data_IF_546980053679
#
_entry.id   IF_546980053679
#
_cell.length_a   1.000
_cell.length_b   1.000
_cell.length_c   1.000
_cell.angle_alpha   90.00
_cell.angle_beta   90.00
_cell.angle_gamma   90.00
#
_symmetry.space_group_name_H-M   'P 1'
#
loop_
_entity.id
_entity.type
_entity.pdbx_description
1 polymer ?
#
# COMPACT_ATOMS: atom_id res chain seq x y z
N UNK A 1 -47.07 -13.21 -19.21
CA UNK A 1 -45.57 -12.03 -19.18
C UNK A 1 -45.54 -11.85 -21.49
N UNK A 2 -45.98 -10.61 -21.43
CA UNK A 2 -45.90 -10.11 -22.50
C UNK A 2 -44.28 -10.66 -23.45
N UNK A 3 -44.03 -10.89 -24.97
CA UNK A 3 -42.99 -11.01 -25.11
C UNK A 3 -41.95 -10.07 -25.04
N UNK A 4 -42.34 -8.82 -24.85
CA UNK A 4 -41.56 -7.58 -24.58
C UNK A 4 -40.57 -7.86 -23.27
N UNK A 5 -41.62 -8.08 -22.21
CA UNK A 5 -41.08 -8.09 -20.66
C UNK A 5 -40.28 -9.68 -20.71
N UNK A 6 -40.30 -10.39 -21.03
CA UNK A 6 -39.17 -11.75 -21.70
C UNK A 6 -37.80 -11.04 -22.14
N UNK A 7 -38.15 -10.61 -22.96
CA UNK A 7 -37.11 -9.88 -23.64
C UNK A 7 -36.14 -8.86 -22.74
N UNK A 8 -36.84 -8.30 -22.10
CA UNK A 8 -36.25 -7.17 -21.14
C UNK A 8 -35.59 -7.95 -19.61
N UNK A 9 -36.31 -9.00 -19.41
CA UNK A 9 -35.59 -9.72 -18.30
C UNK A 9 -34.57 -10.72 -18.79
N UNK A 10 -34.13 -11.31 -20.27
CA UNK A 10 -33.88 -11.88 -20.55
C UNK A 10 -32.13 -10.50 -20.90
N UNK A 11 -32.24 -10.04 -21.54
CA UNK A 11 -31.64 -8.79 -21.61
C UNK A 11 -30.65 -8.20 -20.37
N UNK A 12 -31.34 -8.14 -18.96
CA UNK A 12 -31.54 -7.71 -18.02
C UNK A 12 -30.06 -8.28 -16.86
N UNK A 13 -30.76 -9.88 -17.11
CA UNK A 13 -30.06 -11.41 -16.99
C UNK A 13 -28.49 -11.31 -17.42
N UNK A 14 -28.20 -11.33 -18.72
CA UNK A 14 -27.10 -11.12 -19.56
C UNK A 14 -26.64 -9.74 -19.32
N UNK A 15 -27.24 -8.66 -18.82
CA UNK A 15 -26.18 -7.50 -18.54
C UNK A 15 -25.27 -8.29 -16.74
N UNK A 16 -26.23 -8.29 -16.01
CA UNK A 16 -26.27 -8.88 -14.87
C UNK A 16 -24.64 -9.72 -14.99
N UNK A 17 -25.16 -10.53 -16.03
CA UNK A 17 -23.83 -12.04 -16.20
C UNK A 17 -22.63 -11.02 -16.53
N UNK A 18 -22.68 -10.19 -17.52
CA UNK A 18 -21.56 -9.99 -18.14
C UNK A 18 -21.16 -9.07 -17.23
N UNK A 19 -21.73 -8.08 -16.28
CA UNK A 19 -21.01 -7.32 -15.38
C UNK A 19 -20.41 -8.06 -13.93
N UNK A 20 -21.02 -9.35 -13.85
CA UNK A 20 -20.09 -10.33 -12.57
C UNK A 20 -19.29 -10.47 -13.01
N UNK A 21 -18.53 -11.46 -14.39
CA UNK A 21 -17.70 -11.55 -14.93
C UNK A 21 -17.11 -10.50 -15.08
N UNK A 22 -17.10 -9.44 -15.47
CA UNK A 22 -16.17 -8.01 -15.52
C UNK A 22 -15.62 -7.58 -14.17
N UNK A 23 -16.77 -8.04 -13.12
CA UNK A 23 -16.30 -7.28 -12.09
C UNK A 23 -15.45 -8.31 -11.45
N UNK A 24 -15.27 -9.42 -11.42
CA UNK A 24 -14.16 -10.71 -11.31
C UNK A 24 -13.01 -10.43 -11.63
N UNK A 25 -12.81 -9.89 -12.95
CA UNK A 25 -11.61 -9.69 -13.73
C UNK A 25 -11.24 -8.41 -13.62
N UNK A 26 -11.72 -7.64 -13.93
CA UNK A 26 -11.35 -6.17 -13.79
C UNK A 26 -10.78 -5.28 -12.45
N UNK A 27 -10.10 -4.45 -12.62
CA UNK A 27 -9.70 -3.56 -11.52
C UNK A 27 -8.79 -4.56 -10.52
N UNK A 28 -8.52 -5.47 -10.92
CA UNK A 28 -7.65 -6.20 -9.76
C UNK A 28 -5.91 -5.57 -9.79
N UNK A 29 -5.77 -4.88 -10.86
CA UNK A 29 -4.19 -4.41 -10.90
C UNK A 29 -3.10 -5.08 -10.88
N UNK A 30 -4.00 -6.37 -11.54
CA UNK A 30 -2.75 -7.66 -11.52
C UNK A 30 -2.25 -7.97 -13.24
N UNK A 31 -0.95 -7.73 -13.04
CA UNK A 31 -0.46 -7.94 -14.61
C UNK A 31 0.59 -8.88 -14.10
N UNK A 32 0.74 -10.01 -15.52
CA UNK A 32 1.36 -11.44 -15.17
C UNK A 32 2.95 -10.93 -14.74
N UNK A 33 3.52 -11.60 -14.10
CA UNK A 33 5.80 -11.28 -13.99
C UNK A 33 6.13 -11.23 -15.07
N UNK A 34 5.82 -12.18 -15.98
CA UNK A 34 6.14 -12.41 -17.68
C UNK A 34 6.24 -10.47 -18.47
N UNK A 35 4.66 -10.30 -17.80
CA UNK A 35 4.62 -8.63 -18.53
C UNK A 35 5.10 -7.68 -18.28
N UNK A 36 5.38 -7.99 -16.28
CA UNK A 36 6.04 -7.15 -16.17
C UNK A 36 7.74 -6.86 -15.87
N UNK A 37 8.02 -8.11 -15.99
CA UNK A 37 9.52 -8.15 -16.44
C UNK A 37 9.71 -7.53 -18.00
N UNK A 38 9.32 -7.90 -18.58
CA UNK A 38 9.75 -7.67 -20.01
C UNK A 38 8.63 -5.65 -20.05
N UNK A 39 8.15 -5.48 -19.63
CA UNK A 39 7.88 -3.78 -19.31
C UNK A 39 9.46 -2.96 -18.43
N UNK A 40 10.04 -3.56 -17.42
CA UNK A 40 10.73 -3.42 -16.70
C UNK A 40 12.09 -3.51 -17.80
N UNK A 41 12.36 -4.28 -18.80
CA UNK A 41 13.23 -4.77 -19.26
C UNK A 41 13.42 -3.27 -20.86
N UNK A 42 12.56 -3.11 -20.92
CA UNK A 42 12.45 -1.73 -21.26
C UNK A 42 13.47 -0.55 -21.13
N UNK A 43 13.55 -0.45 -19.79
CA UNK A 43 14.12 0.38 -19.10
C UNK A 43 15.61 0.23 -18.81
N UNK A 44 16.05 -1.34 -19.14
CA UNK A 44 17.02 -1.93 -19.00
C UNK A 44 17.04 -1.54 -17.30
N UNK A 45 16.16 -2.53 -16.76
CA UNK A 45 16.12 -3.13 -15.39
C UNK A 45 15.67 -4.05 -15.22
N UNK A 46 16.31 -5.07 -13.92
CA UNK A 46 15.73 -6.60 -14.28
C UNK A 46 14.79 -6.55 -13.21
N UNK A 47 14.15 -7.19 -12.96
CA UNK A 47 12.33 -7.39 -12.38
C UNK A 47 12.77 -8.98 -11.73
N UNK A 48 13.23 -9.06 -10.19
CA UNK A 48 12.64 -10.13 -9.54
C UNK A 48 11.41 -10.01 -9.06
N UNK A 49 10.98 -11.28 -8.89
CA UNK A 49 9.60 -11.26 -8.28
C UNK A 49 9.74 -12.71 -7.59
N UNK A 50 9.11 -12.89 -6.48
CA UNK A 50 8.94 -13.89 -5.15
C UNK A 50 7.88 -13.30 -4.55
N UNK A 51 7.79 -14.75 -3.62
CA UNK A 51 6.20 -15.70 -3.04
C UNK A 51 6.97 -16.00 -1.34
N UNK A 52 6.66 -15.12 -0.42
CA UNK A 52 6.78 -15.14 0.92
C UNK A 52 5.75 -16.14 1.74
N UNK A 53 5.42 -17.37 2.08
CA UNK A 53 4.70 -18.37 2.28
C UNK A 53 4.60 -18.70 3.61
N UNK A 54 3.58 -18.75 4.26
CA UNK A 54 3.32 -19.01 5.70
C UNK A 54 1.92 -19.79 5.58
N UNK A 55 1.66 -20.55 6.86
CA UNK A 55 0.39 -21.19 7.50
C UNK A 55 -1.18 -20.67 6.44
N UNK A 56 -1.59 -20.97 5.66
CA UNK A 56 -2.46 -20.47 4.96
C UNK A 56 -2.46 -19.22 4.68
N UNK A 57 -1.12 -18.33 4.01
CA UNK A 57 -1.01 -17.25 3.44
C UNK A 57 0.08 -16.86 3.11
N UNK A 58 0.26 -16.46 1.98
CA UNK A 58 1.20 -16.01 0.89
C UNK A 58 1.40 -14.11 0.77
N UNK A 59 2.41 -13.60 0.90
CA UNK A 59 2.82 -12.35 0.15
C UNK A 59 3.82 -12.66 -0.80
N UNK A 60 3.07 -11.57 -2.23
CA UNK A 60 3.83 -11.48 -3.03
C UNK A 60 4.69 -10.04 -3.18
N UNK A 61 6.39 -10.08 -3.86
CA UNK A 61 7.01 -8.55 -3.63
C UNK A 61 7.53 -9.11 -5.01
N UNK A 62 7.80 -7.50 -5.37
CA UNK A 62 8.93 -7.92 -6.49
C UNK A 62 9.98 -6.94 -6.04
N UNK A 63 11.10 -7.22 -6.66
CA UNK A 63 12.39 -6.74 -6.23
C UNK A 63 13.16 -5.92 -7.37
N UNK A 64 13.94 -4.77 -7.36
CA UNK A 64 15.02 -4.34 -8.22
C UNK A 64 15.99 -3.65 -7.67
N UNK A 65 17.27 -3.59 -7.92
CA UNK A 65 18.58 -3.15 -8.09
C UNK A 65 19.46 -4.27 -7.61
N UNK A 66 20.71 -3.95 -7.31
CA UNK A 66 21.47 -4.96 -6.85
C UNK A 66 21.39 -5.30 -5.42
N UNK A 67 21.50 -6.61 -4.72
CA UNK A 67 21.78 -7.11 -3.62
C UNK A 67 22.69 -6.61 -2.25
N UNK A 68 23.60 -6.09 -3.05
CA UNK A 68 24.81 -5.41 -2.37
C UNK A 68 24.53 -4.24 -1.78
N UNK A 69 23.61 -3.59 -2.29
CA UNK A 69 22.87 -1.93 -1.53
C UNK A 69 21.71 -2.44 -0.69
N UNK A 70 21.43 -0.99 0.76
CA UNK A 70 20.45 -1.01 1.16
C UNK A 70 19.26 -1.08 0.63
N UNK A 71 18.42 -1.41 1.31
CA UNK A 71 16.86 -2.35 0.87
C UNK A 71 15.94 -0.83 1.57
N UNK A 72 15.65 -0.63 0.14
CA UNK A 72 14.36 0.82 0.26
C UNK A 72 12.91 -0.37 -0.08
N UNK A 73 11.79 -0.85 1.40
CA UNK A 73 10.76 -1.39 0.79
C UNK A 73 9.46 -0.18 0.58
N UNK A 74 8.75 -1.12 -0.35
CA UNK A 74 7.97 -0.17 -0.19
C UNK A 74 6.52 -0.59 -0.25
N UNK A 75 5.33 0.02 0.84
CA UNK A 75 3.80 -0.35 1.24
C UNK A 75 3.00 0.26 0.28
N UNK A 76 1.94 -0.11 -0.60
CA UNK A 76 1.03 0.76 -1.44
C UNK A 76 -0.33 1.32 -0.40
N UNK A 77 -1.14 1.86 -1.24
CA UNK A 77 -1.99 2.18 -0.55
C UNK A 77 -3.42 1.65 -0.99
N UNK A 78 -4.65 1.86 -0.56
CA UNK A 78 -5.81 1.33 -0.74
C UNK A 78 -6.72 1.81 -1.71
N UNK A 79 -7.18 1.38 -2.88
CA UNK A 79 -6.67 0.42 -3.59
C UNK A 79 -5.35 0.18 -4.35
N UNK A 80 -4.78 -1.03 -4.16
CA UNK A 80 -3.26 -1.11 -4.80
C UNK A 80 -2.28 -2.29 -5.07
N UNK A 81 -1.42 -2.07 -5.94
CA UNK A 81 -0.74 -3.27 -5.41
C UNK A 81 0.82 -3.11 -5.41
N UNK A 82 1.80 -3.75 -5.87
CA UNK A 82 3.72 -3.61 -5.73
C UNK A 82 3.77 -2.27 -6.43
N UNK A 83 3.31 -2.51 -8.03
CA UNK A 83 3.28 -1.60 -8.78
C UNK A 83 3.00 -0.33 -8.93
N UNK A 84 2.52 0.25 -7.60
CA UNK A 84 2.16 1.55 -7.52
C UNK A 84 2.91 2.79 -7.33
N UNK A 85 4.66 1.67 -6.89
CA UNK A 85 6.02 2.05 -6.52
C UNK A 85 7.06 1.87 -8.01
N UNK A 86 6.18 1.42 -9.31
CA UNK A 86 7.20 0.97 -10.34
C UNK A 86 7.86 1.88 -10.87
N UNK A 87 7.73 3.48 -10.98
CA UNK A 87 8.19 4.15 -11.40
C UNK A 87 9.74 4.71 -10.54
N UNK A 88 9.91 4.55 -9.26
CA UNK A 88 10.68 4.50 -8.55
C UNK A 88 11.85 2.72 -8.48
N UNK A 89 11.45 2.02 -8.59
CA UNK A 89 11.55 0.82 -9.20
C UNK A 89 12.52 0.73 -10.60
N UNK A 90 12.27 1.81 -11.11
CA UNK A 90 12.73 2.11 -12.53
C UNK A 90 13.93 3.15 -12.28
N UNK A 91 13.71 3.92 -11.63
CA UNK A 91 14.61 4.93 -11.31
C UNK A 91 16.28 5.22 -11.30
N UNK A 92 16.75 5.26 -11.96
CA UNK A 92 18.66 5.13 -11.97
C UNK A 92 19.24 5.84 -11.36
N UNK A 93 18.36 6.68 -10.41
CA UNK A 93 19.25 7.48 -9.22
C UNK A 93 18.98 6.79 -8.33
N UNK A 94 17.94 5.86 -7.65
CA UNK A 94 17.04 5.21 -6.32
C UNK A 94 18.13 3.87 -7.15
N UNK A 95 18.07 3.27 -8.12
CA UNK A 95 18.84 2.07 -8.42
C UNK A 95 20.15 2.24 -8.19
N UNK A 96 20.86 3.66 -7.84
CA UNK A 96 22.24 3.42 -7.38
C UNK A 96 22.65 3.59 -6.04
N UNK A 97 21.66 3.59 -5.74
CA UNK A 97 21.47 3.31 -4.01
C UNK A 97 20.83 2.48 -3.27
N UNK A 98 20.15 2.02 -3.50
CA UNK A 98 19.08 0.87 -2.99
C UNK A 98 18.81 -0.42 -3.97
N UNK A 99 18.44 -1.36 -3.42
CA UNK A 99 18.14 -2.62 -3.41
C UNK A 99 16.28 -1.90 -3.58
N UNK A 100 15.54 -2.08 -4.60
CA UNK A 100 13.53 -1.63 -3.50
C UNK A 100 13.29 -2.83 -3.63
N UNK A 101 12.53 -3.07 -2.86
CA UNK A 101 11.53 -4.10 -2.80
C UNK A 101 9.83 -3.72 -2.36
N UNK A 102 9.13 -4.10 -3.32
CA UNK A 102 7.49 -3.42 -3.00
C UNK A 102 6.93 -4.64 -3.45
N UNK A 103 6.08 -4.48 -1.80
CA UNK A 103 4.99 -5.67 -1.55
C UNK A 103 3.71 -5.42 -1.84
N UNK A 104 2.98 -6.63 -2.48
CA UNK A 104 1.34 -6.82 -2.19
C UNK A 104 1.11 -6.95 -1.22
N UNK A 105 0.42 -6.43 -0.57
CA UNK A 105 -0.13 -6.26 1.12
C UNK A 105 -1.36 -7.03 1.14
N UNK A 106 -1.37 -8.21 2.41
CA UNK A 106 -2.94 -8.97 1.97
C UNK A 106 -3.66 -8.40 1.36
N UNK A 107 -4.79 -9.30 0.74
CA UNK A 107 -5.75 -8.70 0.30
C UNK A 107 -5.77 -8.27 -1.37
N UNK A 108 -4.71 -7.93 -1.70
CA UNK A 108 -4.56 -7.16 -3.24
C UNK A 108 -3.08 -8.03 -3.69
N UNK A 109 -2.61 -7.68 -5.18
CA UNK A 109 -1.91 -8.24 -5.88
C UNK A 109 -2.52 -10.06 -5.77
N UNK A 110 -1.15 -10.09 -5.81
CA UNK A 110 -0.78 -11.63 -5.44
C UNK A 110 -1.20 -12.07 -4.63
N UNK A 111 -1.08 -10.96 -3.01
CA UNK A 111 -0.83 -11.68 -1.62
C UNK A 111 -2.58 -11.83 -1.39
N UNK A 112 -2.85 -12.98 -1.47
CA UNK A 112 -4.33 -13.94 -1.23
C UNK A 112 -5.51 -12.67 -1.32
N UNK A 113 -5.73 -11.88 -2.77
CA UNK A 113 -6.38 -11.15 -3.14
C UNK A 113 -8.19 -11.54 -3.07
N UNK A 114 -8.57 -10.56 -2.68
CA UNK A 114 -10.18 -10.45 -1.92
C UNK A 114 -9.96 -10.53 -0.82
N UNK A 115 -9.31 -11.02 0.54
CA UNK A 115 -9.36 -11.45 1.39
C UNK A 115 -8.81 -9.60 2.19
N UNK A 116 -9.47 -8.77 2.75
CA UNK A 116 -8.85 -7.65 3.71
C UNK A 116 -8.20 -8.27 4.95
N UNK A 117 -7.79 -7.60 5.66
CA UNK A 117 -7.14 -7.82 7.01
C UNK A 117 -6.75 -6.62 7.83
N UNK A 118 -7.01 -6.60 9.05
CA UNK A 118 -6.56 -5.21 9.58
C UNK A 118 -5.03 -5.46 9.74
N UNK A 119 -4.97 -4.07 9.94
CA UNK A 119 -3.10 -3.62 10.08
C UNK A 119 -2.21 -4.74 10.69
N UNK A 120 -2.84 -5.00 12.26
CA UNK A 120 -2.22 -6.16 13.08
C UNK A 120 -1.75 -7.36 12.16
N UNK A 121 -2.85 -8.33 11.70
CA UNK A 121 -2.69 -9.39 10.66
C UNK A 121 -1.52 -9.42 9.23
N UNK A 122 -2.00 -8.13 8.55
CA UNK A 122 -1.20 -7.48 7.84
C UNK A 122 0.40 -7.48 7.65
N UNK A 123 0.42 -6.61 8.92
CA UNK A 123 1.85 -6.50 9.80
C UNK A 123 2.56 -8.09 10.31
N UNK A 124 1.74 -8.80 11.30
CA UNK A 124 2.08 -9.77 10.82
C UNK A 124 2.29 -11.14 10.06
N UNK A 125 2.15 -10.68 8.62
CA UNK A 125 2.14 -11.52 7.38
C UNK A 125 3.41 -10.68 6.71
N UNK A 126 3.75 -9.36 7.27
CA UNK A 126 4.67 -9.08 6.17
C UNK A 126 6.09 -9.09 6.97
N UNK A 127 5.87 -8.88 7.78
CA UNK A 127 7.50 -8.82 8.92
C UNK A 127 8.24 -9.64 8.60
N UNK A 128 7.72 -11.26 8.41
CA UNK A 128 9.24 -12.17 7.89
C UNK A 128 9.71 -12.14 6.74
N UNK A 129 9.02 -11.26 5.75
CA UNK A 129 9.90 -10.59 4.60
C UNK A 129 11.00 -9.98 5.06
N UNK A 130 10.83 -9.31 5.84
CA UNK A 130 12.54 -8.15 6.20
C UNK A 130 13.41 -9.39 6.53
N UNK A 131 13.45 -9.55 7.87
CA UNK A 131 14.13 -11.22 7.88
C UNK A 131 14.69 -12.06 6.31
N UNK A 132 14.05 -12.45 5.71
CA UNK A 132 14.12 -13.22 4.91
C UNK A 132 14.73 -12.49 3.67
N UNK A 133 14.93 -11.65 3.63
CA UNK A 133 15.22 -10.15 2.39
C UNK A 133 16.36 -9.72 2.77
N UNK A 134 17.11 -10.00 4.13
CA UNK A 134 18.10 -9.12 4.79
C UNK A 134 19.49 -9.32 4.37
N UNK A 135 19.83 -8.32 3.80
CA UNK A 135 21.54 -8.22 3.21
C UNK A 135 22.43 -7.69 4.57
N UNK A 136 22.23 -7.76 5.77
CA UNK A 136 22.98 -7.21 6.06
C UNK A 136 23.78 -5.56 5.96
N UNK A 137 22.74 -4.83 5.44
CA UNK A 137 22.81 -3.42 4.87
C UNK A 137 21.77 -2.65 5.17
N UNK A 138 22.01 -1.29 6.14
CA UNK A 138 20.79 -0.27 6.25
C UNK A 138 19.39 -0.69 5.28
N UNK A 139 18.14 -1.22 5.83
CA UNK A 139 17.26 -1.12 5.52
C UNK A 139 15.81 0.19 5.88
N UNK A 140 15.04 0.89 5.19
CA UNK A 140 14.65 1.79 4.83
C UNK A 140 12.75 1.03 4.35
N UNK A 141 11.78 1.90 5.05
CA UNK A 141 10.54 1.36 4.87
C UNK A 141 10.01 2.54 4.14
N UNK A 142 8.48 2.59 3.01
CA UNK A 142 8.35 3.89 2.70
C UNK A 142 6.63 3.11 2.57
N UNK A 143 5.48 4.31 3.11
CA UNK A 143 4.69 3.77 2.32
C UNK A 143 3.25 5.01 2.45
N UNK A 144 2.49 4.52 1.50
CA UNK A 144 1.15 5.88 0.70
C UNK A 144 -0.21 5.10 1.26
N UNK A 145 -0.42 6.30 1.62
CA UNK A 145 -1.60 6.35 2.07
C UNK A 145 -1.96 5.49 3.13
N UNK A 146 -3.23 4.21 3.01
CA UNK A 146 -3.21 3.32 3.83
C UNK A 146 -1.84 2.45 4.32
N UNK A 147 -0.64 2.75 3.14
CA UNK A 147 0.62 1.80 3.68
C UNK A 147 1.27 3.04 4.61
N UNK A 148 1.28 3.79 4.86
CA UNK A 148 1.68 4.95 5.88
C UNK A 148 0.95 4.46 7.32
N UNK A 149 0.24 3.81 7.81
CA UNK A 149 0.19 3.39 9.37
C UNK A 149 0.48 1.75 9.24
N UNK A 150 0.41 1.01 8.14
CA UNK A 150 1.00 -0.27 7.97
C UNK A 150 2.73 -0.03 8.23
N UNK A 151 3.59 0.94 7.77
CA UNK A 151 4.38 1.41 7.70
C UNK A 151 5.25 1.69 9.47
N UNK A 152 4.05 2.49 10.29
CA UNK A 152 3.76 3.11 11.44
C UNK A 152 4.27 1.39 12.08
N UNK A 153 2.95 0.36 12.16
CA UNK A 153 2.97 -0.68 12.63
C UNK A 153 3.91 -1.20 12.36
N UNK A 154 4.73 -2.00 11.14
CA UNK A 154 5.89 -2.60 11.06
C UNK A 154 6.55 -1.78 11.41
N UNK A 155 7.39 -0.65 11.33
CA UNK A 155 8.12 -0.46 12.19
C UNK A 155 8.61 -0.57 13.74
N UNK A 156 7.06 0.02 14.37
CA UNK A 156 6.99 -0.43 15.56
C UNK A 156 6.85 -2.16 15.91
N UNK A 157 6.59 -3.37 15.27
CA UNK A 157 6.78 -4.47 16.00
C UNK A 157 8.32 -5.18 14.73
N UNK A 158 9.39 -4.19 14.47
CA UNK A 158 10.07 -4.94 14.08
C UNK A 158 11.21 -4.03 14.25
N UNK A 159 11.57 -3.49 15.96
CA UNK A 159 12.63 -3.08 16.52
C UNK A 159 14.23 -3.27 15.83
N UNK A 160 14.61 -1.73 15.39
CA UNK A 160 16.25 -1.71 15.23
C UNK A 160 15.83 -2.57 13.52
N UNK A 161 15.39 -2.89 12.87
CA UNK A 161 15.37 -3.42 11.42
C UNK A 161 15.27 -2.10 10.56
N UNK A 162 14.79 -1.14 10.41
CA UNK A 162 14.39 0.12 9.61
C UNK A 162 15.77 1.06 10.58
N UNK A 163 16.36 1.68 9.30
CA UNK A 163 17.31 2.63 10.07
C UNK A 163 16.24 4.16 9.47
N UNK A 164 14.92 4.38 8.72
CA UNK A 164 14.11 5.59 8.95
C UNK A 164 13.03 4.51 8.55
N UNK A 165 11.78 5.56 8.64
CA UNK A 165 10.44 5.09 7.93
C UNK A 165 9.94 6.36 7.17
N UNK A 166 8.92 5.93 6.50
CA UNK A 166 8.81 6.93 5.48
C UNK A 166 7.16 7.15 5.00
N UNK A 167 6.55 8.20 5.35
CA UNK A 167 4.99 8.07 5.39
C UNK A 167 4.82 9.17 4.58
N UNK A 168 4.31 8.32 3.45
CA UNK A 168 3.63 9.21 2.32
C UNK A 168 2.53 9.49 2.41
N UNK A 169 1.69 10.63 2.61
CA UNK A 169 0.27 11.17 2.64
C UNK A 169 -0.54 10.18 3.21
N UNK A 170 -0.03 9.57 4.55
CA UNK A 170 -0.53 8.25 5.15
C UNK A 170 -1.78 8.43 6.44
N UNK A 171 -2.31 7.60 6.37
CA UNK A 171 -3.83 8.00 7.03
C UNK A 171 -3.33 7.05 8.20
N UNK A 172 -3.11 8.31 9.11
CA UNK A 172 -2.50 7.42 10.82
C UNK A 172 -3.44 8.57 11.41
N UNK A 173 -4.52 9.39 11.56
CA UNK A 173 -4.63 10.12 12.61
C UNK A 173 -6.66 9.39 12.47
N UNK A 174 -7.16 8.38 13.85
CA UNK A 174 -8.11 7.97 13.72
C UNK A 174 -9.43 9.20 13.46
N UNK A 175 -8.74 10.21 14.09
CA UNK A 175 -10.04 11.44 14.02
C UNK A 175 -10.44 11.67 12.82
N UNK A 176 -9.39 11.74 11.68
CA UNK A 176 -10.13 11.95 10.47
C UNK A 176 -10.30 11.16 9.66
N UNK A 177 -10.89 9.51 9.92
CA UNK A 177 -11.30 8.77 9.61
C UNK A 177 -13.13 9.14 9.84
N UNK A 178 -13.85 9.08 8.92
CA UNK A 178 -15.01 8.42 9.04
C UNK A 178 -16.09 7.46 8.14
N UNK A 179 -15.39 5.95 8.38
CA UNK A 179 -15.79 5.11 7.45
C UNK A 179 -17.67 5.14 7.22
N UNK A 180 -18.14 5.59 6.09
CA UNK A 180 -19.33 5.22 5.95
C UNK A 180 -20.11 3.57 6.00
N UNK A 181 -21.20 4.52 6.53
CA UNK A 181 -22.09 3.26 7.49
C UNK A 181 -22.59 2.09 6.49
N UNK A 182 -22.49 2.49 5.01
CA UNK A 182 -23.15 1.17 3.89
C UNK A 182 -22.07 0.33 3.69
N UNK A 183 -20.73 0.44 3.41
CA UNK A 183 -20.04 -0.42 3.47
C UNK A 183 -19.81 -2.00 3.78
N UNK A 184 -20.33 -2.26 5.54
CA UNK A 184 -20.93 -3.15 6.21
C UNK A 184 -21.46 -4.15 5.44
N UNK A 185 -22.44 -3.46 5.20
CA UNK A 185 -23.71 -3.91 4.79
C UNK A 185 -23.13 -4.43 2.71
N UNK A 186 -22.66 -3.84 2.53
CA UNK A 186 -21.99 -4.09 0.70
C UNK A 186 -21.36 -5.77 1.05
N UNK A 187 -20.06 -5.57 2.03
CA UNK A 187 -19.44 -6.73 1.78
C UNK A 187 -19.76 -7.63 2.93
N UNK A 188 -20.92 -7.88 3.70
CA UNK A 188 -21.47 -8.76 4.22
C UNK A 188 -22.72 -9.51 3.46
N UNK A 189 -22.73 -9.22 2.25
CA UNK A 189 -23.68 -9.58 1.62
C UNK A 189 -23.23 -10.06 0.26
N UNK A 190 -24.27 -10.73 -0.52
CA UNK A 190 -23.69 -11.14 -1.97
C UNK A 190 -23.80 -10.39 -3.05
N UNK A 191 -23.70 -8.96 -2.51
CA UNK A 191 -23.35 -7.66 -3.55
C UNK A 191 -22.39 -7.59 -3.50
N UNK A 192 -21.10 -8.40 -2.02
CA UNK A 192 -19.81 -8.27 -2.67
C UNK A 192 -19.10 -8.43 -4.15
N UNK A 193 -19.91 -9.48 -4.59
CA UNK A 193 -19.46 -10.07 -5.83
C UNK A 193 -19.73 -9.13 -7.45
N UNK A 194 -20.61 -7.74 -7.11
CA UNK A 194 -20.91 -7.03 -8.21
C UNK A 194 -19.71 -6.05 -7.94
N UNK A 195 -18.73 -6.14 -6.76
CA UNK A 195 -17.61 -5.00 -6.82
C UNK A 195 -16.51 -5.05 -7.72
N UNK A 196 -15.86 -4.59 -8.59
CA UNK A 196 -14.71 -4.85 -9.29
C UNK A 196 -13.37 -4.56 -8.54
N UNK A 197 -12.98 -6.14 -8.65
CA UNK A 197 -11.16 -6.37 -8.21
C UNK A 197 -11.13 -5.85 -6.89
N UNK A 198 -10.07 -4.97 -6.90
CA UNK A 198 -9.07 -4.41 -5.47
C UNK A 198 -10.17 -3.69 -4.73
N UNK A 199 -11.20 -3.13 -5.51
CA UNK A 199 -12.47 -2.44 -4.81
C UNK A 199 -12.94 -2.92 -3.72
N UNK A 200 -13.28 -4.29 -3.80
CA UNK A 200 -13.75 -5.21 -2.49
C UNK A 200 -12.93 -4.95 -1.30
N UNK A 201 -11.29 -5.75 -1.62
CA UNK A 201 -10.98 -5.81 -0.18
C UNK A 201 -10.79 -3.89 0.60
N UNK A 202 -10.53 -3.47 -0.70
CA UNK A 202 -10.45 -1.59 0.07
C UNK A 202 -11.95 -1.27 0.87
N UNK A 203 -12.89 -1.78 0.12
CA UNK A 203 -13.94 -1.20 1.07
C UNK A 203 -14.07 -1.79 2.29
N UNK A 204 -13.59 -3.21 2.33
CA UNK A 204 -14.08 -3.83 3.31
C UNK A 204 -12.72 -3.33 4.55
N UNK A 205 -11.32 -3.26 4.16
CA UNK A 205 -10.47 -2.43 4.95
C UNK A 205 -10.55 -0.84 5.27
N UNK A 206 -11.17 -0.09 4.60
CA UNK A 206 -11.50 1.26 4.84
C UNK A 206 -12.41 1.03 6.06
N UNK A 207 -13.48 0.04 5.99
CA UNK A 207 -14.41 0.17 7.43
C UNK A 207 -13.48 -0.62 8.64
N UNK A 208 -12.66 -1.05 8.37
CA UNK A 208 -11.19 -1.52 9.62
C UNK A 208 -11.00 0.06 9.88
N UNK A 209 -10.25 0.66 9.19
CA UNK A 209 -9.33 1.63 9.13
C UNK A 209 -9.15 2.59 10.60
N UNK A 210 -10.34 3.03 10.74
CA UNK A 210 -10.92 3.92 12.23
C UNK A 210 -10.28 3.48 13.39
N UNK A 211 -10.89 1.74 13.33
CA UNK A 211 -10.53 1.17 14.39
C UNK A 211 -9.03 1.04 14.87
N UNK A 212 -8.53 0.32 13.58
CA UNK A 212 -7.75 0.01 13.61
C UNK A 212 -5.99 0.95 13.72
N UNK A 213 -6.52 2.27 13.67
CA UNK A 213 -5.66 3.48 13.84
C UNK A 213 -5.92 3.86 15.78
N UNK A 214 -6.78 3.26 16.01
CA UNK A 214 -7.00 3.53 17.54
C UNK A 214 -6.44 2.88 17.98
N UNK A 215 -5.89 1.45 17.88
CA UNK A 215 -5.32 0.46 18.34
C UNK A 215 -3.51 0.55 17.80
N UNK A 216 -3.49 1.45 17.01
CA UNK A 216 -2.25 2.03 16.40
C UNK A 216 -1.38 2.83 17.48
N UNK A 217 -2.12 3.48 17.72
CA UNK A 217 -1.62 4.63 18.44
C UNK A 217 -0.52 4.68 19.73
N UNK A 218 -1.13 3.47 20.25
CA UNK A 218 0.33 2.82 21.34
C UNK A 218 1.56 2.65 20.81
N UNK A 219 1.74 2.23 19.90
CA UNK A 219 2.41 1.73 18.52
C UNK A 219 3.70 2.77 18.39
N UNK A 220 3.24 4.19 18.12
CA UNK A 220 3.90 5.46 17.44
C UNK A 220 4.99 5.18 19.03
N UNK A 221 5.18 5.26 19.80
CA UNK A 221 6.13 5.09 20.91
C UNK A 221 7.03 4.64 21.36
N UNK A 222 6.92 3.70 19.95
CA UNK A 222 8.39 2.60 19.91
C UNK A 222 8.80 2.84 18.68
N UNK A 223 8.79 3.79 17.85
CA UNK A 223 9.50 4.21 17.08
C UNK A 223 10.90 4.78 17.56
N UNK A 224 11.74 4.28 17.44
CA UNK A 224 12.99 4.94 17.63
C UNK A 224 14.10 5.41 17.08
N UNK A 225 13.67 5.22 15.49
CA UNK A 225 14.61 5.59 13.76
C UNK A 225 13.85 6.98 13.75
N UNK A 226 14.23 7.63 12.32
CA UNK A 226 13.65 8.58 11.95
C UNK A 226 12.69 8.29 11.36
N UNK A 227 11.84 9.76 11.08
CA UNK A 227 10.57 9.51 10.44
C UNK A 227 11.05 10.89 9.09
N UNK A 228 10.26 10.44 8.12
CA UNK A 228 9.86 11.38 7.37
C UNK A 228 8.74 11.20 7.03
N UNK A 229 8.04 12.63 6.82
CA UNK A 229 6.69 13.15 6.12
C UNK A 229 6.81 13.42 5.27
N UNK A 230 5.88 12.98 3.79
CA UNK A 230 6.01 13.27 2.59
C UNK A 230 4.44 13.84 2.51
N UNK A 231 3.46 15.01 2.28
CA UNK A 231 1.92 15.26 2.14
C UNK A 231 1.94 15.82 0.88
N UNK A 232 0.59 15.82 0.87
CA UNK A 232 0.29 16.83 0.25
C UNK A 232 -0.55 17.87 -0.05
N UNK A 233 -0.12 19.29 0.56
CA UNK A 233 -0.93 20.37 0.96
C UNK A 233 -2.58 20.57 0.76
N UNK A 234 -2.59 20.25 -0.23
CA UNK A 234 -4.13 19.89 -0.55
C UNK A 234 -4.89 18.68 -0.75
N UNK A 235 -4.08 17.93 0.15
CA UNK A 235 -4.71 16.47 0.16
C UNK A 235 -6.18 16.24 0.92
N UNK A 236 -7.38 16.23 0.24
CA UNK A 236 -8.77 15.88 0.82
C UNK A 236 -8.91 14.62 1.03
N UNK A 237 -8.59 13.62 0.59
CA UNK A 237 -9.07 12.19 0.98
C UNK A 237 -7.71 11.68 2.29
N UNK A 238 -6.87 12.44 2.53
CA UNK A 238 -6.22 11.79 4.00
C UNK A 238 -5.73 13.65 4.20
N UNK A 239 -6.20 14.43 5.45
CA UNK A 239 -5.74 15.62 5.11
C UNK A 239 -4.42 15.96 6.03
N UNK A 240 -4.00 16.92 5.83
CA UNK A 240 -2.49 16.95 6.27
C UNK A 240 -2.31 17.21 7.54
N UNK A 241 -3.76 17.54 8.42
CA UNK A 241 -3.68 17.30 10.13
C UNK A 241 -3.06 15.40 10.92
N UNK A 242 -3.20 15.00 9.80
CA UNK A 242 -2.47 13.49 9.66
C UNK A 242 -1.04 13.66 10.18
N UNK A 243 -0.04 14.51 9.35
CA UNK A 243 1.36 14.94 9.83
C UNK A 243 1.49 15.39 11.73
N UNK A 244 0.63 16.54 11.31
CA UNK A 244 1.00 16.93 12.85
C UNK A 244 0.19 15.80 14.12
N UNK A 245 -0.29 14.71 14.03
CA UNK A 245 -1.16 13.69 14.61
C UNK A 245 0.42 12.92 14.71
N UNK A 246 0.40 12.30 13.77
CA UNK A 246 2.25 11.57 13.77
C UNK A 246 3.36 12.48 14.22
N UNK A 247 3.36 13.55 13.75
CA UNK A 247 4.75 14.09 15.04
C UNK A 247 4.31 14.16 16.75
N UNK A 248 3.24 14.36 16.81
CA UNK A 248 2.85 14.42 18.36
C UNK A 248 3.07 13.20 19.67
N UNK A 249 2.93 11.86 18.49
CA UNK A 249 2.67 10.37 19.34
C UNK A 249 4.19 10.19 18.41
N UNK A 250 5.36 10.45 18.02
CA UNK A 250 6.42 9.84 17.66
C UNK A 250 7.29 10.76 18.41
N UNK A 251 7.28 10.28 20.01
CA UNK A 251 7.52 10.85 20.84
C UNK A 251 9.59 10.26 21.25
N UNK A 252 9.47 9.28 20.70
CA UNK A 252 11.09 8.50 21.07
C UNK A 252 11.56 8.31 19.53
N UNK A 253 10.83 9.26 18.78
CA UNK A 253 12.41 9.21 17.13
C UNK A 253 12.94 9.96 17.12
N UNK A 254 14.14 10.24 16.93
CA UNK A 254 15.17 11.07 16.84
C UNK A 254 15.36 12.37 16.26
N UNK A 255 14.88 11.81 15.00
CA UNK A 255 14.43 13.11 14.00
C UNK A 255 12.79 13.12 13.81
N UNK A 256 12.48 13.69 12.87
CA UNK A 256 10.90 14.14 12.19
C UNK A 256 11.27 15.12 11.21
N UNK A 257 11.37 14.92 9.36
CA UNK A 257 11.41 15.64 8.68
C UNK A 257 10.12 15.58 8.16
N UNK A 258 9.55 16.73 7.86
CA UNK A 258 8.40 17.11 6.86
C UNK A 258 8.64 17.80 5.65
N UNK A 259 8.14 16.93 4.95
CA UNK A 259 8.22 17.57 3.13
C UNK A 259 6.49 17.90 2.82
N UNK A 260 6.08 19.17 3.13
CA UNK A 260 4.86 19.34 2.91
C UNK A 260 5.27 20.21 1.37
N UNK A 261 4.28 19.21 0.74
CA UNK A 261 4.21 19.61 -1.52
C UNK A 261 3.13 20.51 -1.31
N UNK A 262 3.61 21.54 -1.53
CA UNK A 262 2.28 22.99 -2.34
C UNK A 262 1.43 22.40 -3.28
N UNK A 263 0.01 22.79 -3.29
CA UNK A 263 -0.55 22.57 -4.24
C UNK A 263 -1.35 21.52 -4.39
N UNK A 264 -0.12 20.01 -3.62
CA UNK A 264 -0.81 18.60 -4.48
C UNK A 264 -2.09 18.12 -3.80
N UNK A 265 -2.62 17.07 -4.41
CA UNK A 265 -3.28 16.54 -3.45
C UNK A 265 -2.72 14.91 -3.25
N UNK A 266 -4.03 13.77 -2.82
CA UNK A 266 -3.59 12.73 -2.51
C UNK A 266 -2.60 11.58 -3.43
N UNK A 267 -2.62 12.08 -4.74
CA UNK A 267 -1.98 11.59 -5.58
C UNK A 267 -0.17 11.88 -5.83
N UNK A 268 0.03 12.05 -4.87
CA UNK A 268 1.60 12.49 -5.03
C UNK A 268 2.49 11.50 -5.38
N UNK A 269 2.50 10.18 -5.00
CA UNK A 269 3.71 9.15 -5.44
C UNK A 269 3.38 9.30 -7.21
N UNK A 270 2.22 9.63 -8.08
CA UNK A 270 2.15 9.97 -9.50
C UNK A 270 2.63 10.93 -9.86
N UNK A 271 2.21 12.34 -8.83
CA UNK A 271 2.24 13.35 -9.69
C UNK A 271 3.21 14.41 -9.25
N UNK A 272 3.87 14.12 -7.69
CA UNK A 272 5.26 14.32 -7.24
C UNK A 272 6.33 13.54 -7.14
N UNK A 273 6.43 13.02 -7.76
CA UNK A 273 7.37 12.12 -7.95
C UNK A 273 8.96 12.46 -8.03
N UNK A 274 9.39 13.38 -8.59
CA UNK A 274 10.75 14.42 -8.33
C UNK A 274 10.80 15.29 -6.89
N UNK A 275 9.74 15.29 -6.02
CA UNK A 275 9.87 15.40 -5.17
C UNK A 275 10.19 15.06 -3.59
N UNK A 276 8.98 13.57 -3.70
CA UNK A 276 9.40 12.08 -2.97
C UNK A 276 10.90 11.50 -3.34
N UNK A 277 11.24 11.36 -4.64
CA UNK A 277 12.80 10.81 -4.77
C UNK A 277 14.08 11.60 -4.32
N UNK A 278 13.63 13.12 -3.60
CA UNK A 278 14.50 13.66 -3.64
C UNK A 278 14.79 13.10 -1.81
N UNK A 279 13.58 13.29 -1.56
CA UNK A 279 13.21 12.65 -0.07
C UNK A 279 14.08 11.22 0.38
N UNK A 280 13.98 10.28 -0.78
CA UNK A 280 14.03 8.96 -0.93
C UNK A 280 15.68 9.10 -0.73
N UNK A 281 16.54 9.37 -1.76
CA UNK A 281 17.76 10.08 -1.86
C UNK A 281 18.46 10.36 -0.94
N UNK A 282 18.16 10.77 0.00
CA UNK A 282 18.67 11.70 1.64
C UNK A 282 18.55 10.47 2.65
N UNK A 283 17.80 9.60 2.51
CA UNK A 283 17.84 8.29 3.44
C UNK A 283 19.10 7.86 3.57
N UNK A 284 20.00 7.74 2.46
CA UNK A 284 21.31 6.79 2.65
C UNK A 284 22.55 7.56 1.63
#
# INVERSE_FOLDING_TARGET
MNGFMKKMFLLSGLFGISWLLFAQSCMTFRKSDVDEKAEFAKSHVTLRTGMLKGDGWQIHYAITGQDSLPTLFFIHGSPGNWNAFEEYMKDSQLLKKFRMVSVDRPGFGFSDFGQAQHLDIQSLWISPLFSELANHKPAFLAGHSLGGPLVIKLGAENPGVFSALVVISGSIDPKEEDPEKWRPWLFNTSLNYFVPGALRPANEELWYLKKDLVFLEKDFSKITCPVYFIHGARDTWVPPENVEYGKKLLVNAPFIEVTMIPRANHFIPWTKFTEIRAVLLKLY
#
